data_IF_325294272245
#
_entry.id   IF_325294272245
#
_cell.length_a   1.000
_cell.length_b   1.000
_cell.length_c   1.000
_cell.angle_alpha   90.00
_cell.angle_beta   90.00
_cell.angle_gamma   90.00
#
_symmetry.space_group_name_H-M   'P 1'
#
loop_
_entity.id
_entity.type
_entity.pdbx_description
1 polymer ?
#
# COMPACT_ATOMS: atom_id res chain seq x y z
N UNK A 1 11.89 8.16 6.56
CA UNK A 1 10.29 8.24 6.43
C UNK A 1 9.98 7.12 4.95
N UNK A 2 9.91 7.25 3.89
CA UNK A 2 10.13 5.88 3.25
C UNK A 2 10.04 4.72 4.07
N UNK A 3 11.26 4.52 4.78
CA UNK A 3 11.39 3.46 5.31
C UNK A 3 9.85 2.48 6.40
N UNK A 4 9.59 3.79 6.78
CA UNK A 4 8.62 3.41 7.72
C UNK A 4 7.46 2.55 6.50
N UNK A 5 6.91 2.77 5.61
CA UNK A 5 6.14 2.56 4.65
C UNK A 5 6.99 1.02 4.11
N UNK A 6 8.26 1.05 3.89
CA UNK A 6 8.74 -0.12 3.45
C UNK A 6 8.38 -1.68 4.66
N UNK A 7 8.05 -1.04 5.70
CA UNK A 7 7.86 -2.23 6.87
C UNK A 7 6.18 -2.17 7.08
N UNK A 8 5.11 -1.04 6.52
CA UNK A 8 4.06 -1.39 6.11
C UNK A 8 3.49 -2.83 5.09
N UNK A 9 3.13 -4.17 5.72
CA UNK A 9 3.14 -5.35 4.79
C UNK A 9 1.82 -5.08 3.57
N UNK A 10 2.23 -5.41 1.96
CA UNK A 10 1.46 -5.48 1.15
C UNK A 10 0.82 -6.61 0.93
N UNK A 11 -0.68 -6.46 1.27
CA UNK A 11 -1.46 -7.80 1.35
C UNK A 11 -1.72 -8.44 -0.17
N UNK A 12 -1.38 -7.71 -0.98
CA UNK A 12 -1.47 -8.35 -2.77
C UNK A 12 -0.10 -9.70 -2.64
N UNK A 13 0.90 -8.95 -1.89
CA UNK A 13 1.76 -9.88 -2.05
C UNK A 13 2.06 -11.27 -0.81
N UNK A 14 1.11 -10.77 0.15
CA UNK A 14 1.27 -11.53 1.08
C UNK A 14 0.29 -12.71 0.73
N UNK A 15 -0.79 -12.36 0.16
CA UNK A 15 -1.84 -12.93 -0.71
C UNK A 15 -1.47 -14.13 -1.19
N UNK A 16 -0.38 -13.65 -2.11
CA UNK A 16 0.16 -14.43 -3.05
C UNK A 16 0.66 -15.74 -2.88
N UNK A 17 1.86 -15.30 -1.81
CA UNK A 17 2.51 -16.31 -1.01
C UNK A 17 1.34 -17.62 -0.34
N UNK A 18 0.67 -17.20 0.15
CA UNK A 18 -0.22 -17.84 0.94
C UNK A 18 -1.12 -18.52 -0.24
N UNK A 19 -1.20 -18.11 -1.69
CA UNK A 19 -2.01 -18.58 -2.61
C UNK A 19 -0.90 -20.13 -3.16
N UNK A 20 0.14 -19.30 -3.20
CA UNK A 20 1.20 -20.71 -3.71
C UNK A 20 1.41 -21.95 -2.74
N UNK A 21 1.30 -21.42 -1.54
CA UNK A 21 1.58 -22.60 -0.53
C UNK A 21 0.46 -23.07 0.00
N UNK A 22 -1.07 -22.71 -0.32
CA UNK A 22 -2.28 -23.61 -0.52
C UNK A 22 -2.90 -23.30 -1.10
N UNK A 23 -3.18 -23.09 -2.01
CA UNK A 23 -4.17 -22.56 -3.19
C UNK A 23 -5.45 -21.47 -2.69
N UNK A 24 -6.06 -21.58 -3.66
CA UNK A 24 -7.31 -20.30 -3.48
C UNK A 24 -7.38 -19.34 -4.72
N UNK A 25 -7.95 -18.48 -4.61
CA UNK A 25 -8.57 -17.16 -5.19
C UNK A 25 -7.65 -16.22 -4.32
N UNK A 26 -6.40 -15.66 -4.90
CA UNK A 26 -5.70 -14.54 -4.39
C UNK A 26 -6.47 -13.37 -4.35
N UNK A 27 -6.91 -12.95 -4.69
CA UNK A 27 -8.05 -11.68 -4.16
C UNK A 27 -9.29 -12.04 -3.14
N UNK A 28 -9.66 -12.79 -2.91
CA UNK A 28 -10.53 -13.57 -2.09
C UNK A 28 -9.50 -13.57 -0.51
N UNK A 29 -8.37 -14.38 -0.88
CA UNK A 29 -7.33 -13.71 0.46
C UNK A 29 -7.02 -12.96 0.58
N UNK A 30 -6.31 -11.61 -0.13
CA UNK A 30 -6.13 -10.61 0.38
C UNK A 30 -7.31 -9.71 0.96
N UNK A 31 -8.28 -9.61 0.68
CA UNK A 31 -9.32 -9.37 1.20
C UNK A 31 -9.88 -9.68 2.39
N UNK A 32 -9.20 -11.39 2.94
CA UNK A 32 -9.58 -11.41 3.94
C UNK A 32 -8.57 -11.39 4.95
N UNK A 33 -7.44 -11.25 4.42
CA UNK A 33 -6.05 -10.53 5.08
C UNK A 33 -6.21 -9.22 5.81
N UNK A 34 -7.02 -8.21 4.56
CA UNK A 34 -7.47 -6.86 5.01
C UNK A 34 -8.19 -6.52 5.85
N UNK A 35 -9.23 -7.08 5.87
CA UNK A 35 -9.96 -7.84 7.38
C UNK A 35 -9.17 -7.93 8.23
N UNK A 36 -8.33 -9.37 8.73
CA UNK A 36 -7.71 -9.41 9.65
C UNK A 36 -6.90 -8.10 10.22
N UNK A 37 -5.73 -7.55 9.26
CA UNK A 37 -5.44 -6.74 9.63
C UNK A 37 -5.96 -5.45 9.92
N UNK A 38 -7.11 -5.21 9.38
CA UNK A 38 -8.11 -4.57 10.44
C UNK A 38 -8.72 -4.61 11.70
N UNK A 39 -8.53 -5.76 12.24
CA UNK A 39 -9.72 -6.37 13.26
C UNK A 39 -8.10 -6.63 14.48
N UNK A 40 -7.26 -6.68 13.98
CA UNK A 40 -5.82 -6.43 14.53
C UNK A 40 -5.13 -4.82 14.42
N UNK A 41 -5.84 -4.33 14.20
CA UNK A 41 -5.60 -2.74 14.29
C UNK A 41 -4.02 -2.20 13.65
N UNK A 42 -3.57 -2.74 12.78
CA UNK A 42 -2.21 -2.79 12.07
C UNK A 42 -2.19 -2.25 10.61
N UNK A 43 -1.54 -1.18 10.77
CA UNK A 43 -1.60 -0.63 9.02
C UNK A 43 -1.06 -1.70 8.13
N UNK A 44 -1.33 -1.39 6.57
CA UNK A 44 -1.68 -2.60 5.47
C UNK A 44 -1.15 -1.53 4.26
N UNK A 45 -0.74 -1.93 3.36
CA UNK A 45 -0.99 -1.44 1.72
C UNK A 45 -2.14 -2.73 1.28
N UNK A 46 -2.72 -1.94 0.07
CA UNK A 46 -3.60 -2.36 -0.75
C UNK A 46 -2.62 -1.99 -2.14
N UNK A 47 -2.49 -3.48 -3.04
CA UNK A 47 -1.72 -2.62 -4.41
C UNK A 47 -2.62 -3.18 -5.08
N UNK A 48 -2.87 -2.47 -6.28
CA UNK A 48 -3.62 -2.81 -7.62
C UNK A 48 -2.45 -2.54 -9.06
N UNK A 49 -2.05 -3.92 -9.26
CA UNK A 49 -1.70 -3.86 -10.49
C UNK A 49 -2.13 -3.33 -11.75
N UNK A 50 -1.58 -2.93 -12.61
CA UNK A 50 -2.77 -2.82 -13.89
C UNK A 50 -1.59 -3.29 -15.02
N UNK A 51 -2.03 -3.81 -15.90
CA UNK A 51 -1.69 -4.07 -17.56
C UNK A 51 -0.53 -3.18 -18.20
N UNK A 52 -1.18 -1.56 -18.13
CA UNK A 52 0.26 -1.20 -18.72
C UNK A 52 1.44 -0.70 -17.77
N UNK A 53 2.40 -0.14 -18.52
CA UNK A 53 4.06 0.23 -18.09
C UNK A 53 3.51 1.68 -17.81
N UNK A 54 4.16 2.66 -16.67
CA UNK A 54 4.28 3.95 -16.46
C UNK A 54 6.11 4.22 -16.74
N UNK A 55 6.26 4.89 -16.79
CA UNK A 55 7.52 6.06 -17.22
C UNK A 55 7.75 6.89 -16.19
N UNK A 56 8.88 7.32 -15.22
CA UNK A 56 8.97 8.17 -14.73
C UNK A 56 9.43 9.77 -15.41
N UNK A 57 9.68 10.47 -14.74
CA UNK A 57 9.64 11.85 -15.32
C UNK A 57 10.86 12.16 -16.29
N UNK A 58 11.69 11.14 -16.17
CA UNK A 58 12.89 11.80 -17.03
C UNK A 58 12.90 11.10 -17.86
N UNK A 59 11.98 9.63 -18.12
CA UNK A 59 11.80 8.75 -19.09
C UNK A 59 12.29 7.91 -18.98
N UNK A 60 13.56 8.10 -17.87
CA UNK A 60 14.84 6.82 -18.23
C UNK A 60 14.12 5.35 -17.80
N UNK A 61 13.16 5.51 -16.37
CA UNK A 61 12.99 4.21 -15.80
C UNK A 61 11.45 3.70 -16.32
N UNK A 62 10.90 2.81 -16.93
CA UNK A 62 10.17 2.42 -17.08
C UNK A 62 9.43 1.31 -16.29
N UNK A 63 8.47 0.77 -15.46
CA UNK A 63 7.55 -0.02 -14.47
C UNK A 63 6.31 -0.29 -14.41
N UNK A 64 5.91 -1.66 -13.99
CA UNK A 64 4.62 -2.00 -14.32
C UNK A 64 3.45 -0.50 -13.32
N UNK A 65 2.80 -0.49 -13.81
CA UNK A 65 2.02 0.53 -13.33
C UNK A 65 1.29 0.35 -11.63
N UNK A 66 1.11 0.71 -11.00
CA UNK A 66 0.42 0.22 -9.94
C UNK A 66 0.42 1.13 -8.77
N UNK A 67 -1.24 1.18 -8.20
CA UNK A 67 -2.07 2.16 -7.73
C UNK A 67 -2.07 1.04 -6.45
N UNK A 68 -1.12 2.19 -5.11
CA UNK A 68 -1.13 1.74 -3.55
C UNK A 68 -2.52 2.30 -2.75
N UNK A 69 -2.59 2.08 -2.02
CA UNK A 69 -3.71 2.67 -0.61
C UNK A 69 -3.24 1.67 0.43
N UNK A 70 -2.43 3.05 1.52
CA UNK A 70 -2.10 2.90 2.43
C UNK A 70 -3.16 3.02 3.80
N UNK A 71 -3.48 2.03 4.19
CA UNK A 71 -4.55 2.05 5.33
C UNK A 71 -3.87 1.95 6.76
N UNK A 72 -4.46 2.39 7.49
CA UNK A 72 -3.97 2.37 8.52
C UNK A 72 -5.27 3.06 9.99
N UNK A 73 -5.49 1.40 10.06
CA UNK A 73 -6.79 1.77 11.38
C UNK A 73 -6.63 2.69 13.04
N UNK A 74 -7.59 3.14 13.11
CA UNK A 74 -7.67 3.79 14.06
C UNK A 74 -8.75 3.77 15.58
N UNK A 75 -8.90 2.46 15.56
CA UNK A 75 -9.67 1.63 16.27
C UNK A 75 -11.39 1.80 15.78
N UNK A 76 -12.14 1.71 16.92
CA UNK A 76 -13.70 1.62 16.70
C UNK A 76 -14.10 2.88 16.98
N UNK A 77 -14.74 3.79 16.61
CA UNK A 77 -15.55 4.36 17.27
C UNK A 77 -16.71 4.81 17.14
N UNK A 78 -17.71 5.85 17.25
CA UNK A 78 -18.94 5.59 18.09
C UNK A 78 -20.14 5.22 16.60
N UNK A 79 -19.66 5.14 15.42
CA UNK A 79 -20.04 5.09 14.21
C UNK A 79 -19.40 3.90 13.29
N UNK A 80 -18.71 3.11 13.83
CA UNK A 80 -17.99 2.05 13.11
C UNK A 80 -16.25 2.31 13.30
N UNK A 81 -15.64 1.49 12.35
CA UNK A 81 -14.41 1.33 12.29
C UNK A 81 -13.54 2.74 11.89
N UNK A 82 -13.00 3.15 12.76
CA UNK A 82 -12.50 4.88 11.65
C UNK A 82 -11.09 4.39 11.30
N UNK A 83 -10.80 4.69 10.18
CA UNK A 83 -9.66 4.14 9.07
C UNK A 83 -9.10 5.58 8.33
N UNK A 84 -8.03 5.64 8.35
CA UNK A 84 -7.30 7.38 7.36
C UNK A 84 -6.67 6.03 6.27
N UNK A 85 -6.67 6.65 5.02
CA UNK A 85 -5.96 6.28 4.15
C UNK A 85 -5.17 7.23 3.63
N UNK A 86 -4.40 6.69 2.40
CA UNK A 86 -3.37 7.55 1.24
C UNK A 86 -3.81 6.87 0.01
N UNK A 87 -3.64 7.09 -1.18
CA UNK A 87 -3.29 6.75 -2.38
C UNK A 87 -2.20 7.09 -3.03
N UNK A 88 -1.52 6.53 -3.55
CA UNK A 88 -0.46 6.96 -4.43
C UNK A 88 -0.25 6.03 -5.34
N UNK A 89 0.45 6.15 -6.11
CA UNK A 89 1.40 5.56 -7.47
C UNK A 89 2.73 4.79 -6.97
N UNK A 90 2.97 4.19 -7.85
CA UNK A 90 4.17 3.19 -7.53
C UNK A 90 5.26 4.04 -8.69
N UNK A 91 5.23 5.19 -9.60
CA UNK A 91 5.51 6.00 -10.04
C UNK A 91 6.22 7.20 -8.72
N UNK A 92 5.01 7.73 -8.12
CA UNK A 92 5.17 8.54 -7.10
C UNK A 92 6.58 8.22 -6.34
N UNK A 93 6.11 7.05 -5.65
CA UNK A 93 7.23 6.27 -4.84
C UNK A 93 8.99 6.40 -5.10
N UNK A 94 8.93 6.33 -6.95
CA UNK A 94 9.95 5.95 -7.77
C UNK A 94 10.61 7.51 -7.60
N UNK A 95 9.92 8.67 -7.99
CA UNK A 95 10.28 9.65 -8.20
C UNK A 95 10.67 10.41 -7.18
N UNK A 96 10.11 9.74 -5.53
CA UNK A 96 10.61 10.15 -4.54
C UNK A 96 12.05 9.75 -4.01
N UNK A 97 12.07 8.37 -4.59
CA UNK A 97 13.24 7.76 -4.17
C UNK A 97 14.15 7.93 -5.44
N UNK A 98 14.25 7.93 -6.57
CA UNK A 98 15.49 7.87 -7.21
C UNK A 98 15.74 9.75 -7.56
N UNK A 99 14.41 10.60 -7.70
CA UNK A 99 14.73 11.95 -7.67
C UNK A 99 14.64 12.92 -7.14
N UNK A 100 14.57 12.78 -5.78
CA UNK A 100 14.54 13.50 -4.66
C UNK A 100 12.96 14.22 -4.54
N UNK A 101 11.65 13.73 -5.15
CA UNK A 101 10.72 14.59 -5.06
C UNK A 101 10.15 14.19 -3.65
N UNK A 102 9.40 15.40 -3.65
CA UNK A 102 8.23 15.12 -2.00
C UNK A 102 7.76 14.05 -2.18
N UNK A 103 7.06 13.44 -0.90
CA UNK A 103 6.23 12.56 -0.80
C UNK A 103 5.22 13.22 -0.90
N UNK A 104 3.40 12.71 -1.62
CA UNK A 104 2.44 13.26 -1.87
C UNK A 104 2.16 13.69 -0.01
N UNK A 105 1.83 14.78 0.39
CA UNK A 105 1.48 15.40 1.05
C UNK A 105 0.32 14.50 2.28
N UNK A 106 -0.55 13.79 2.02
CA UNK A 106 -1.30 12.69 2.36
C UNK A 106 -0.54 11.61 3.12
N UNK A 107 0.39 10.94 2.04
CA UNK A 107 1.07 9.87 2.52
C UNK A 107 2.01 10.11 3.42
N UNK A 108 2.98 11.66 3.50
CA UNK A 108 3.73 12.15 3.99
C UNK A 108 3.19 12.11 5.64
N UNK A 109 1.81 12.81 5.83
CA UNK A 109 1.02 13.19 7.26
C UNK A 109 0.49 11.71 7.49
N UNK A 110 0.41 10.57 6.77
CA UNK A 110 0.40 9.22 7.53
C UNK A 110 1.33 8.42 8.04
N UNK A 111 2.52 8.44 7.44
CA UNK A 111 3.70 7.63 7.75
C UNK A 111 4.62 8.73 9.03
N UNK A 112 4.16 10.02 9.15
CA UNK A 112 4.42 10.60 10.48
C UNK A 112 3.51 10.19 11.74
N UNK A 113 2.41 9.29 11.22
CA UNK A 113 1.71 8.87 12.25
C UNK A 113 1.66 7.49 12.78
N UNK A 114 2.10 7.18 11.59
CA UNK A 114 2.49 5.05 11.87
C UNK A 114 3.37 5.47 13.40
N UNK A 115 3.50 4.47 14.03
CA UNK A 115 4.01 4.00 15.47
C UNK A 115 5.71 3.84 14.51
#
# INVERSE_FOLDING_TARGET
MLEKLDRVPDLLEEARREEEQKGGDRYAIRDRLAQEYRDQQRPFLLAQPFRHHEKCSTGEHGFGAVDYELIVPQGRGLFGARERSAKFKARELHEVREHGAALPPKLAELLRALP
#
